data_IF_847935181717
#
_entry.id   IF_847935181717
#
_cell.length_a   1.000
_cell.length_b   1.000
_cell.length_c   1.000
_cell.angle_alpha   90.00
_cell.angle_beta   90.00
_cell.angle_gamma   90.00
#
_symmetry.space_group_name_H-M   'P 1'
#
loop_
_entity.id
_entity.type
_entity.pdbx_description
1 polymer ?
#
# COMPACT_ATOMS: atom_id res chain seq x y z
N UNK A 1 4.55 1.60 9.82
CA UNK A 1 4.69 -0.09 9.00
C UNK A 1 6.03 0.26 8.60
N UNK A 2 6.68 -0.83 9.04
CA UNK A 2 8.35 -0.85 8.37
C UNK A 2 8.64 -1.74 7.15
N UNK A 3 9.24 -1.96 6.43
CA UNK A 3 9.81 -3.04 5.54
C UNK A 3 11.12 -2.42 4.90
N UNK A 4 12.31 -3.75 5.68
CA UNK A 4 13.44 -3.46 4.79
C UNK A 4 13.28 -4.30 3.31
N UNK A 5 13.69 -3.55 2.33
CA UNK A 5 13.97 -3.81 1.22
C UNK A 5 15.20 -3.33 0.86
N UNK A 6 16.03 -3.86 0.33
CA UNK A 6 17.46 -4.28 -0.67
C UNK A 6 18.33 -3.70 0.73
N UNK A 7 18.31 -3.79 2.03
CA UNK A 7 19.25 -3.05 2.81
C UNK A 7 18.75 -2.06 3.48
N UNK A 8 17.95 -2.13 3.02
CA UNK A 8 17.03 -0.16 3.64
C UNK A 8 15.94 -0.71 4.57
N UNK A 9 15.49 0.04 5.34
CA UNK A 9 14.36 0.48 6.06
C UNK A 9 13.79 1.55 5.63
N UNK A 10 12.48 1.15 5.31
CA UNK A 10 11.17 1.76 4.63
C UNK A 10 10.47 2.00 5.35
N UNK A 11 9.92 3.21 5.56
CA UNK A 11 8.99 3.66 6.46
C UNK A 11 7.52 4.31 6.20
N UNK A 12 6.41 3.56 5.96
CA UNK A 12 5.16 4.23 5.61
C UNK A 12 5.13 5.45 6.19
N UNK A 13 5.78 5.67 7.47
CA UNK A 13 5.86 7.21 8.04
C UNK A 13 6.26 8.13 7.51
N UNK A 14 7.31 7.86 6.73
CA UNK A 14 8.59 8.77 6.35
C UNK A 14 8.30 8.84 4.45
N UNK A 15 7.68 8.13 3.99
CA UNK A 15 7.11 7.89 3.09
C UNK A 15 6.22 8.81 2.16
N UNK A 16 6.43 8.92 1.51
CA UNK A 16 5.00 10.19 0.55
C UNK A 16 4.30 9.49 -0.01
N UNK A 17 3.05 9.73 0.30
CA UNK A 17 1.40 9.25 0.15
C UNK A 17 1.47 10.13 -1.10
N UNK A 18 1.57 8.55 -2.42
CA UNK A 18 0.76 9.26 -3.91
C UNK A 18 -0.49 9.34 -4.23
N UNK A 19 -1.10 7.95 -3.60
CA UNK A 19 -2.96 7.76 -3.82
C UNK A 19 -3.06 6.76 -2.68
N UNK A 20 -4.13 7.21 -2.53
CA UNK A 20 -4.70 6.34 -0.98
C UNK A 20 -5.97 5.49 -1.88
N UNK A 21 -6.54 4.77 -2.36
CA UNK A 21 -7.91 4.14 -2.67
C UNK A 21 -8.49 3.27 -1.40
N UNK A 22 -9.37 3.82 -1.06
CA UNK A 22 -10.45 2.62 0.04
C UNK A 22 -11.55 2.34 -0.91
N UNK A 23 -11.67 0.88 -0.72
CA UNK A 23 -12.62 0.22 -1.27
C UNK A 23 -13.85 -0.24 0.22
N UNK A 24 -14.77 -0.10 0.25
CA UNK A 24 -15.78 -0.70 1.20
C UNK A 24 -15.75 0.89 2.10
N UNK A 25 -16.86 0.28 3.13
CA UNK A 25 -17.16 1.15 3.91
C UNK A 25 -16.54 0.84 5.36
N UNK A 26 -16.06 1.78 6.39
CA UNK A 26 -15.97 1.48 8.02
C UNK A 26 -16.87 0.25 8.04
N UNK A 27 -16.29 -1.31 8.39
CA UNK A 27 -16.91 -2.20 9.40
C UNK A 27 -17.21 -3.04 8.37
N UNK A 28 -17.16 -2.77 7.07
CA UNK A 28 -17.10 -3.93 5.79
C UNK A 28 -16.50 -5.20 5.72
N UNK A 29 -16.54 -5.95 6.05
CA UNK A 29 -15.18 -7.48 6.33
C UNK A 29 -15.08 -7.55 4.79
N UNK A 30 -15.86 -6.97 3.68
CA UNK A 30 -14.89 -7.37 2.51
C UNK A 30 -14.17 -6.09 1.86
N UNK A 31 -14.23 -5.42 2.80
CA UNK A 31 -13.48 -3.79 2.69
C UNK A 31 -12.43 -3.31 3.13
N UNK A 32 -11.46 -3.02 2.19
CA UNK A 32 -9.87 -3.16 2.05
C UNK A 32 -9.60 -1.70 1.79
N UNK A 33 -8.31 -1.17 2.31
CA UNK A 33 -7.84 0.19 1.46
C UNK A 33 -6.30 -0.40 0.67
N UNK A 34 -5.56 0.52 0.30
CA UNK A 34 -4.73 0.54 -0.72
C UNK A 34 -3.74 1.72 -0.93
N UNK A 35 -3.12 1.97 -0.26
CA UNK A 35 -2.30 3.23 -0.12
C UNK A 35 -1.23 2.92 -0.89
N UNK A 36 -0.75 3.93 -1.88
CA UNK A 36 0.48 4.02 -2.72
C UNK A 36 1.57 4.74 -1.60
N UNK A 37 2.60 4.42 -1.79
CA UNK A 37 3.95 5.26 -1.39
C UNK A 37 4.75 5.23 -2.03
N UNK A 38 5.35 6.19 -2.35
CA UNK A 38 6.49 6.46 -3.07
C UNK A 38 7.80 6.76 -2.22
N UNK A 39 8.65 6.76 -2.29
CA UNK A 39 10.40 6.91 -1.85
C UNK A 39 11.49 7.05 -2.77
N UNK A 40 11.69 8.36 -3.27
CA UNK A 40 12.68 8.22 -4.90
C UNK A 40 11.80 7.87 -5.86
N UNK A 41 12.87 7.15 -6.29
CA UNK A 41 12.04 6.20 -7.45
C UNK A 41 11.89 4.95 -7.59
N UNK A 42 11.59 4.45 -5.62
CA UNK A 42 10.88 3.31 -5.61
C UNK A 42 8.93 3.43 -4.61
N UNK A 43 8.67 2.46 -5.61
CA UNK A 43 7.11 2.72 -5.07
C UNK A 43 6.77 1.02 -4.07
N UNK A 44 6.08 1.89 -3.01
CA UNK A 44 5.29 0.70 -1.97
C UNK A 44 3.51 0.55 -1.82
N UNK A 45 3.25 -0.10 -2.15
CA UNK A 45 1.70 -0.58 -2.00
C UNK A 45 1.47 -1.07 -0.87
N UNK A 46 1.01 -0.11 0.00
CA UNK A 46 0.07 -0.84 1.17
C UNK A 46 -1.32 -1.16 1.39
N UNK A 47 -1.31 -2.58 1.89
CA UNK A 47 -2.73 -3.09 1.36
C UNK A 47 -3.38 -3.46 2.69
N UNK A 48 -4.20 -3.20 3.39
CA UNK A 48 -4.92 -3.80 4.74
C UNK A 48 -6.92 -3.66 4.31
N UNK A 49 -7.25 -4.63 4.96
CA UNK A 49 -8.36 -5.10 5.00
C UNK A 49 -9.21 -5.98 6.04
N UNK A 50 -10.54 -5.87 5.56
CA UNK A 50 -11.66 -7.00 6.67
C UNK A 50 -10.71 -8.74 5.57
N UNK A 51 -11.55 -9.52 7.40
CA UNK A 51 -11.67 -10.68 6.82
C UNK A 51 -11.81 -11.62 6.10
N UNK A 52 -12.74 -10.63 4.99
CA UNK A 52 -13.36 -11.14 4.27
C UNK A 52 -12.68 -10.32 2.43
N UNK A 53 -11.95 -9.70 2.55
CA UNK A 53 -11.25 -9.22 2.31
C UNK A 53 -9.86 -9.48 0.80
N UNK A 54 -9.69 -9.52 -0.08
CA UNK A 54 -8.58 -9.50 -0.81
C UNK A 54 -7.45 -9.48 -0.07
N UNK A 55 -7.28 -8.82 0.80
CA UNK A 55 -6.37 -7.95 1.79
C UNK A 55 -6.43 -8.16 3.55
N UNK A 56 -7.00 -9.77 3.60
CA UNK A 56 -7.10 -9.51 4.82
C UNK A 56 -6.07 -9.15 6.34
N UNK A 57 -4.64 -9.00 5.52
CA UNK A 57 -3.61 -8.17 6.18
C UNK A 57 -3.14 -7.61 5.79
N UNK A 58 -2.76 -6.40 6.57
CA UNK A 58 -1.92 -5.23 6.43
C UNK A 58 -0.86 -5.69 6.02
N UNK A 59 -0.18 -5.66 4.62
CA UNK A 59 1.12 -5.84 4.10
C UNK A 59 1.75 -4.90 3.28
N UNK A 60 3.00 -4.71 3.52
CA UNK A 60 4.04 -3.42 2.24
C UNK A 60 4.31 -4.10 1.51
N UNK A 61 3.97 -3.81 0.21
CA UNK A 61 4.88 -4.72 -0.95
C UNK A 61 5.50 -3.66 -1.46
N UNK A 62 6.43 -3.96 -2.21
CA UNK A 62 6.92 -3.11 -2.87
C UNK A 62 6.38 -3.58 -4.53
N UNK A 63 6.51 -2.42 -4.96
CA UNK A 63 6.10 -2.37 -6.62
C UNK A 63 6.55 -1.76 -7.77
N UNK A 64 6.61 -2.39 -8.81
CA UNK A 64 7.82 -0.95 -9.91
C UNK A 64 6.68 -0.39 -10.02
N UNK A 65 7.66 0.82 -10.72
CA UNK A 65 6.91 2.51 -11.64
C UNK A 65 6.00 2.18 -12.24
N UNK A 66 6.09 1.02 -12.96
CA UNK A 66 4.78 0.54 -13.80
C UNK A 66 3.10 0.25 -13.23
N UNK A 67 3.96 -0.46 -12.32
CA UNK A 67 2.59 -1.06 -11.73
C UNK A 67 2.03 0.28 -10.78
N UNK A 68 2.68 0.68 -10.30
CA UNK A 68 2.34 1.98 -9.63
C UNK A 68 1.82 2.88 -10.69
N UNK A 69 1.96 3.15 -11.98
CA UNK A 69 1.35 4.25 -12.87
C UNK A 69 0.50 3.72 -13.08
N UNK A 70 0.09 2.32 -13.00
CA UNK A 70 -1.39 2.06 -14.04
C UNK A 70 -2.37 2.50 -12.46
N UNK A 71 -1.74 2.12 -11.26
CA UNK A 71 -2.93 2.34 -10.07
C UNK A 71 -3.07 4.17 -10.22
N UNK A 72 -1.93 4.45 -10.89
CA UNK A 72 -1.99 6.66 -10.00
C UNK A 72 -2.94 6.96 -11.26
N UNK A 73 -2.96 5.90 -12.67
CA UNK A 73 -4.22 6.27 -13.56
C UNK A 73 -5.58 6.21 -13.32
#
# INVERSE_FOLDING_TARGET
MQKTFRGKVYDTEKMTVVKKVVSGAWGDPAGYEETLFQEGNLFFLYTNGGEKSPYKTAKLVNISKAKAAEMQK
#
